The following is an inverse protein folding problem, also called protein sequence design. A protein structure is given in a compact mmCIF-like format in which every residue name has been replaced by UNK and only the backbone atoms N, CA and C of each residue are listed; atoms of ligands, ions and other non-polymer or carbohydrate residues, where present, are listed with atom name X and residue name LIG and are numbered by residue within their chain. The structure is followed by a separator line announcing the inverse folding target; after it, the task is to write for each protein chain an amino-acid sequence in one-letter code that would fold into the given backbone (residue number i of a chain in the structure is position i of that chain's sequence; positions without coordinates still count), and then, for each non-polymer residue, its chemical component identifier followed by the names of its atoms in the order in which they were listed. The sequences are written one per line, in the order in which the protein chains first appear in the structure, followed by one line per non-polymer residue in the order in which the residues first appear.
data_IF_294909606024
#
_entry.id   IF_294909606024
#
_cell.length_a   1.000
_cell.length_b   1.000
_cell.length_c   1.000
_cell.angle_alpha   90.00
_cell.angle_beta   90.00
_cell.angle_gamma   90.00
#
_symmetry.space_group_name_H-M   'P 1'
#
loop_
_entity.id
_entity.type
_entity.pdbx_description
1 polymer ?
#
# COMPACT_ATOMS: atom_id res chain seq x y z
N UNK A 1 38.00 10.35 -3.48
CA UNK A 1 37.60 9.57 -2.95
C UNK A 1 36.33 9.59 -2.25
N UNK A 2 35.41 10.33 -1.40
CA UNK A 2 34.09 10.71 -1.02
C UNK A 2 33.19 9.59 -2.36
N UNK A 3 33.67 10.41 -3.53
CA UNK A 3 32.51 10.55 -4.57
C UNK A 3 32.44 9.01 -5.12
N UNK A 4 33.20 8.57 -5.32
CA UNK A 4 33.34 7.13 -6.02
C UNK A 4 32.66 5.60 -4.65
N UNK A 5 32.41 6.18 -3.64
CA UNK A 5 31.78 5.37 -2.58
C UNK A 5 30.36 4.91 -2.71
N UNK A 6 29.81 6.76 -2.91
CA UNK A 6 28.34 6.87 -2.75
C UNK A 6 27.50 6.62 -4.04
N UNK A 7 28.58 6.93 -5.18
CA UNK A 7 27.84 5.86 -6.48
C UNK A 7 28.19 4.41 -6.34
N UNK A 8 28.97 4.00 -5.77
CA UNK A 8 28.87 2.52 -5.83
C UNK A 8 27.51 2.21 -5.24
N UNK A 9 27.24 2.54 -3.88
CA UNK A 9 26.00 2.05 -2.95
C UNK A 9 25.05 2.78 -3.72
N UNK A 10 24.92 3.96 -4.40
CA UNK A 10 23.75 3.99 -5.27
C UNK A 10 23.38 2.66 -6.49
N UNK A 11 24.89 2.33 -7.18
CA UNK A 11 24.75 1.26 -8.07
C UNK A 11 24.29 0.14 -7.21
N UNK A 12 24.05 -0.62 -6.06
CA UNK A 12 23.98 -1.22 -5.60
C UNK A 12 22.42 -1.27 -5.28
N UNK A 13 22.00 0.24 -4.58
CA UNK A 13 20.48 0.05 -4.52
C UNK A 13 19.77 -0.47 -5.55
N UNK A 14 20.24 0.55 -6.93
CA UNK A 14 19.10 0.60 -7.86
C UNK A 14 19.19 -0.99 -8.54
N UNK A 15 20.56 -1.76 -8.19
CA UNK A 15 20.58 -3.43 -8.86
C UNK A 15 19.61 -4.05 -8.03
N UNK A 16 19.35 -3.81 -6.36
CA UNK A 16 18.63 -4.59 -5.63
C UNK A 16 17.37 -4.06 -6.18
N UNK A 17 16.49 -2.97 -6.53
CA UNK A 17 15.68 -2.65 -6.92
C UNK A 17 14.70 -3.46 -8.39
N UNK A 18 15.95 -3.31 -9.17
CA UNK A 18 15.42 -3.71 -10.66
C UNK A 18 15.78 -5.42 -10.66
N UNK A 19 16.19 -6.23 -9.43
CA UNK A 19 16.11 -7.08 -8.99
C UNK A 19 15.23 -8.32 -8.49
N UNK A 20 14.47 -7.12 -7.83
CA UNK A 20 13.63 -7.04 -7.09
C UNK A 20 13.07 -8.08 -5.39
N UNK A 21 14.36 -7.76 -5.09
CA UNK A 21 15.21 -8.18 -3.68
C UNK A 21 14.17 -7.47 -2.73
N UNK A 22 14.26 -6.30 -2.58
CA UNK A 22 13.34 -5.52 -2.12
C UNK A 22 12.02 -5.18 -1.66
N UNK A 23 10.95 -5.97 -0.59
CA UNK A 23 9.61 -6.61 -0.64
C UNK A 23 9.01 -5.86 -0.05
N UNK A 24 9.83 -5.36 1.12
CA UNK A 24 9.10 -4.68 2.36
C UNK A 24 8.63 -2.90 1.96
N UNK A 25 7.93 -2.49 2.72
CA UNK A 25 7.31 -0.86 2.19
C UNK A 25 8.70 -0.26 2.97
N UNK A 26 9.37 -0.25 4.33
CA UNK A 26 9.75 0.36 5.18
C UNK A 26 11.66 0.33 4.91
N UNK A 27 12.12 -1.20 3.91
CA UNK A 27 13.45 -1.34 2.92
C UNK A 27 12.82 -0.25 1.72
N UNK A 28 12.10 -0.15 1.08
CA UNK A 28 11.37 0.97 0.12
C UNK A 28 11.63 2.01 0.28
N UNK A 29 10.91 2.40 1.36
CA UNK A 29 10.76 3.99 2.30
C UNK A 29 12.38 4.65 2.39
N UNK A 30 13.10 3.79 3.08
CA UNK A 30 14.49 3.73 3.15
C UNK A 30 15.08 4.33 2.42
N UNK A 31 15.21 3.35 1.10
CA UNK A 31 15.72 3.99 -0.30
C UNK A 31 15.07 5.14 -1.00
N UNK A 32 14.11 5.06 -0.75
CA UNK A 32 13.26 6.71 -1.16
C UNK A 32 14.26 7.81 -0.44
N UNK A 33 14.08 7.72 0.70
CA UNK A 33 14.99 8.63 1.20
C UNK A 33 16.02 8.53 0.92
N UNK A 34 16.75 7.81 0.67
CA UNK A 34 18.58 7.79 0.36
C UNK A 34 18.73 8.48 -1.21
N UNK A 35 17.80 7.97 -1.95
CA UNK A 35 17.70 8.73 -3.11
C UNK A 35 17.22 10.15 -3.16
N UNK A 36 16.52 10.56 -2.78
CA UNK A 36 15.83 11.98 -2.52
C UNK A 36 17.35 12.81 -1.82
N UNK A 37 17.61 12.74 -1.07
CA UNK A 37 19.47 12.87 -0.96
C UNK A 37 20.17 13.28 -1.81
N UNK A 38 20.59 12.04 -2.95
CA UNK A 38 21.24 12.31 -4.24
C UNK A 38 20.71 12.83 -5.26
N UNK A 39 19.40 13.64 -5.43
CA UNK A 39 18.70 14.52 -6.52
C UNK A 39 19.22 13.86 -7.88
N UNK A 40 19.28 12.70 -8.24
CA UNK A 40 19.70 12.29 -9.11
C UNK A 40 18.84 11.62 -9.75
N UNK A 41 18.14 11.86 -11.18
CA UNK A 41 17.21 11.42 -12.15
C UNK A 41 17.04 9.93 -12.55
N UNK A 42 18.31 9.61 -12.58
CA UNK A 42 18.85 7.65 -12.65
C UNK A 42 17.85 7.12 -11.66
N UNK A 43 17.59 7.57 -10.66
CA UNK A 43 17.09 6.82 -9.64
C UNK A 43 15.50 6.58 -9.69
N UNK A 44 14.90 7.40 -10.44
CA UNK A 44 13.52 7.57 -10.33
C UNK A 44 12.87 6.31 -11.18
N UNK A 45 13.05 5.99 -12.12
CA UNK A 45 12.61 4.71 -12.73
C UNK A 45 13.06 3.94 -12.03
N UNK A 46 14.27 3.08 -11.21
CA UNK A 46 14.19 1.85 -10.85
C UNK A 46 13.11 2.31 -9.33
N UNK A 47 12.96 3.40 -8.66
CA UNK A 47 12.03 3.47 -7.04
C UNK A 47 10.78 3.68 -7.75
N UNK A 48 10.22 4.07 -8.64
CA UNK A 48 8.74 3.79 -9.10
C UNK A 48 8.34 2.48 -10.17
N UNK A 49 9.01 2.03 -10.79
CA UNK A 49 8.98 0.08 -10.96
C UNK A 49 9.03 -0.30 -10.06
N UNK A 50 10.23 -0.37 -8.62
CA UNK A 50 9.35 -1.20 -7.57
C UNK A 50 8.66 -0.62 -6.50
N UNK A 51 8.16 0.53 -6.66
CA UNK A 51 6.69 0.74 -5.70
C UNK A 51 5.32 0.01 -6.60
N UNK A 52 5.21 0.39 -8.06
CA UNK A 52 4.50 -0.44 -8.27
C UNK A 52 4.29 -2.29 -8.82
N UNK A 53 5.67 -2.83 -8.63
CA UNK A 53 5.97 -4.05 -8.37
C UNK A 53 5.25 -4.50 -7.07
N UNK A 54 5.71 -3.71 -5.91
CA UNK A 54 5.41 -3.93 -4.81
C UNK A 54 3.85 -4.16 -4.29
N UNK A 55 3.25 -2.83 -4.73
CA UNK A 55 1.71 -3.38 -4.97
C UNK A 55 0.92 -4.06 -6.07
N UNK A 56 1.27 -4.60 -6.65
CA UNK A 56 1.24 -5.52 -7.91
C UNK A 56 1.37 -6.82 -7.39
N UNK A 57 2.13 -7.46 -7.08
CA UNK A 57 2.83 -8.55 -6.28
C UNK A 57 2.54 -9.17 -5.18
N UNK A 58 1.32 -8.79 -4.60
CA UNK A 58 0.43 -8.77 -3.56
C UNK A 58 1.27 -8.32 -1.84
N UNK A 59 2.63 -8.17 -1.79
CA UNK A 59 3.66 -7.76 -0.71
C UNK A 59 2.79 -6.59 0.22
N UNK A 60 2.54 -5.86 -0.43
CA UNK A 60 1.07 -4.72 0.37
C UNK A 60 -0.18 -5.35 1.17
N UNK A 61 -0.24 -6.42 0.10
CA UNK A 61 -1.56 -7.04 0.96
C UNK A 61 -0.60 -8.33 1.95
N UNK A 62 -0.09 -8.61 2.06
CA UNK A 62 0.67 -9.54 2.42
C UNK A 62 0.79 -8.57 4.33
N UNK A 63 1.39 -7.72 4.11
CA UNK A 63 1.96 -6.51 4.97
C UNK A 63 0.76 -6.03 5.75
N UNK A 64 -0.40 -5.71 4.76
CA UNK A 64 -1.55 -5.20 5.29
C UNK A 64 -2.17 -6.04 5.92
N UNK A 65 -2.15 -8.05 6.08
CA UNK A 65 -2.78 -8.98 6.36
C UNK A 65 -2.20 -9.02 7.83
N UNK A 66 -0.66 -9.17 7.63
CA UNK A 66 0.20 -8.99 8.84
C UNK A 66 -0.30 -8.38 9.70
N UNK A 67 -0.75 -6.81 9.28
CA UNK A 67 -1.47 -6.39 10.54
C UNK A 67 -2.63 -6.57 11.22
N UNK A 68 -3.37 -7.35 10.07
CA UNK A 68 -5.00 -7.05 10.56
C UNK A 68 -4.89 -8.73 10.64
N UNK A 69 -4.97 -9.44 11.57
CA UNK A 69 -4.46 -10.42 12.37
C UNK A 69 -6.05 -11.60 12.56
N UNK A 70 -6.39 -10.28 13.10
CA UNK A 70 -7.92 -10.71 13.61
C UNK A 70 -8.68 -10.74 12.32
N UNK A 71 -9.15 -9.80 11.30
CA UNK A 71 -9.83 -9.24 10.35
C UNK A 71 -9.56 -8.98 9.17
N UNK A 72 -8.47 -10.13 8.33
CA UNK A 72 -7.64 -10.03 7.68
C UNK A 72 -8.45 -9.12 6.34
N UNK A 73 -7.31 -8.59 6.33
CA UNK A 73 -7.93 -6.89 4.92
C UNK A 73 -7.89 -7.84 4.02
N UNK A 74 -9.03 -7.20 3.17
CA UNK A 74 -9.49 -7.54 1.79
C UNK A 74 -8.86 -7.34 0.69
N UNK A 75 -8.66 -8.15 -0.34
CA UNK A 75 -7.47 -7.50 -1.46
C UNK A 75 -8.69 -7.29 -2.44
N UNK A 76 -9.84 -7.26 -2.47
CA UNK A 76 -11.08 -6.05 -3.06
C UNK A 76 -10.97 -4.70 -2.81
N UNK A 77 -10.41 -4.10 -1.79
CA UNK A 77 -10.30 -3.06 -1.06
C UNK A 77 -8.97 -1.90 -1.86
N UNK A 78 -7.94 -2.95 -2.19
CA UNK A 78 -7.01 -2.66 -2.79
C UNK A 78 -7.15 -2.92 -4.32
N UNK A 79 -8.04 -3.61 -4.52
CA UNK A 79 -7.72 -3.43 -6.10
C UNK A 79 -8.70 -3.14 -6.67
N UNK A 80 -9.86 -2.41 -6.30
CA UNK A 80 -10.66 -0.99 -6.66
C UNK A 80 -10.18 0.22 -6.09
N UNK A 81 -9.21 0.19 -5.40
CA UNK A 81 -8.38 1.69 -5.25
C UNK A 81 -7.27 1.49 -5.97
N UNK A 82 -6.57 0.41 -6.74
CA UNK A 82 -5.54 0.13 -7.92
C UNK A 82 -6.36 0.52 -9.33
N UNK A 83 -7.43 0.16 -9.67
CA UNK A 83 -8.32 0.75 -10.37
C UNK A 83 -8.65 2.24 -10.57
N UNK A 84 -9.05 2.71 -9.68
CA UNK A 84 -9.51 4.13 -9.36
C UNK A 84 -8.16 4.93 -9.33
N UNK A 85 -7.42 4.17 -9.29
CA UNK A 85 -6.06 5.08 -9.26
C UNK A 85 -5.66 5.22 -10.84
N UNK A 86 -5.64 4.22 -11.68
CA UNK A 86 -5.18 4.55 -12.82
C UNK A 86 -6.16 5.02 -13.85
N UNK A 87 -7.50 5.37 -13.57
CA UNK A 87 -8.80 5.60 -14.09
C UNK A 87 -8.56 7.55 -13.81
N UNK A 88 -8.11 7.51 -12.46
CA UNK A 88 -8.16 9.06 -12.61
C UNK A 88 -6.90 10.00 -13.12
N UNK A 89 -7.54 10.68 -14.07
CA UNK A 89 -6.10 11.47 -14.85
C UNK A 89 -5.71 12.46 -14.06
N UNK A 90 -6.17 12.86 -12.60
CA UNK A 90 -4.99 13.21 -11.99
C UNK A 90 -4.09 12.62 -10.67
N UNK A 91 -4.28 10.99 -11.28
CA UNK A 91 -2.79 10.43 -10.65
C UNK A 91 -1.49 10.41 -11.25
N UNK A 92 -1.04 11.45 -12.07
CA UNK A 92 0.02 12.07 -12.40
C UNK A 92 0.43 12.78 -11.43
N UNK A 93 -0.04 12.90 -10.02
CA UNK A 93 0.30 14.27 -9.08
C UNK A 93 1.85 12.98 -8.64
N UNK A 94 1.92 11.67 -8.08
CA UNK A 94 2.86 10.97 -7.26
C UNK A 94 3.28 10.17 -8.23
N UNK A 95 4.61 10.02 -8.11
CA UNK A 95 5.39 8.54 -8.81
C UNK A 95 5.18 7.58 -7.90
N UNK A 96 4.61 7.63 -6.48
CA UNK A 96 4.57 6.57 -5.47
C UNK A 96 3.50 5.84 -5.69
N UNK A 97 3.48 4.79 -6.88
CA UNK A 97 2.12 4.15 -6.62
C UNK A 97 1.21 3.90 -5.47
N UNK A 98 2.08 2.57 -4.60
CA UNK A 98 1.64 2.72 -3.22
C UNK A 98 1.04 3.49 -2.39
N UNK A 99 1.41 4.94 -2.35
CA UNK A 99 0.80 5.87 -1.16
C UNK A 99 0.04 6.24 -1.92
N UNK A 100 -0.04 6.74 -3.58
CA UNK A 100 -1.62 6.61 -4.13
C UNK A 100 -2.41 5.81 -3.93
N UNK A 101 -2.28 4.29 -3.77
CA UNK A 101 -3.21 3.43 -3.46
C UNK A 101 -4.31 3.80 -2.19
N UNK A 102 -2.78 3.76 -1.20
CA UNK A 102 -3.50 3.61 0.46
C UNK A 102 -4.32 4.96 0.40
N UNK A 103 -4.13 6.06 -0.11
CA UNK A 103 -4.55 7.37 0.13
C UNK A 103 -6.19 7.29 -0.71
N UNK A 104 -6.14 6.44 -1.61
CA UNK A 104 -7.46 6.46 -2.33
C UNK A 104 -8.36 5.70 -1.66
N UNK A 105 -7.57 4.34 -0.78
CA UNK A 105 -8.34 3.43 0.06
C UNK A 105 -9.52 4.69 0.96
N UNK A 106 -8.17 5.81 1.76
CA UNK A 106 -8.64 6.43 2.54
C UNK A 106 -9.56 7.72 2.07
N UNK A 107 -9.68 8.27 0.97
CA UNK A 107 -10.17 9.55 0.57
C UNK A 107 -11.66 9.11 -0.13
N UNK A 108 -11.64 7.84 -0.58
CA UNK A 108 -12.71 7.29 -1.11
C UNK A 108 -13.87 6.56 -0.16
N UNK A 109 -12.84 6.50 1.32
CA UNK A 109 -14.26 5.71 1.92
C UNK A 109 -14.36 4.32 1.55
N UNK A 110 -13.52 3.37 0.93
CA UNK A 110 -13.96 2.32 0.52
C UNK A 110 -13.86 1.31 1.65
N UNK A 111 -13.36 1.51 2.79
CA UNK A 111 -13.46 0.47 3.85
C UNK A 111 -14.54 0.13 4.15
N UNK A 112 -15.20 0.96 4.76
CA UNK A 112 -17.00 1.04 5.15
C UNK A 112 -17.65 -0.20 4.48
N UNK A 113 -17.64 0.18 3.03
CA UNK A 113 -18.36 -0.49 2.11
C UNK A 113 -18.03 -2.07 1.69
N UNK A 114 -16.82 -2.39 1.75
CA UNK A 114 -16.49 -3.70 1.71
C UNK A 114 -15.85 -4.25 2.86
N UNK A 115 -16.34 -3.65 3.96
CA UNK A 115 -15.93 -4.20 5.28
C UNK A 115 -17.98 -4.76 5.43
N UNK A 116 -18.46 -3.95 5.27
CA UNK A 116 -20.19 -4.27 5.03
C UNK A 116 -20.07 -5.92 4.44
N UNK A 117 -19.81 -5.45 2.91
CA UNK A 117 -19.74 -6.16 1.91
C UNK A 117 -19.20 -7.76 2.04
N UNK A 118 -18.34 -7.89 2.88
CA UNK A 118 -17.76 -9.26 3.42
C UNK A 118 -18.50 -9.36 4.59
N UNK A 119 -18.93 -8.69 5.52
CA UNK A 119 -19.31 -9.08 6.90
C UNK A 119 -21.04 -9.77 6.39
N UNK A 120 -21.36 -8.99 5.54
CA UNK A 120 -22.66 -10.23 5.02
C UNK A 120 -22.78 -11.16 4.55
N UNK A 121 -21.57 -11.55 3.80
CA UNK A 121 -21.21 -12.80 3.17
C UNK A 121 -21.78 -14.11 4.10
N UNK A 122 -22.65 -14.98 3.59
CA UNK A 122 -23.19 -16.18 4.59
C UNK A 122 -21.94 -17.12 4.64
N UNK A 123 -20.53 -17.76 4.23
CA UNK A 123 -19.72 -17.88 4.37
C UNK A 123 -18.68 -17.28 5.54
N UNK A 124 -19.01 -15.79 6.37
CA UNK A 124 -18.12 -15.77 7.34
C UNK A 124 -18.86 -15.97 8.49
N UNK A 125 -20.43 -16.64 8.47
CA UNK A 125 -21.24 -17.21 9.36
C UNK A 125 -21.68 -18.65 9.17
N UNK A 126 -20.55 -19.70 8.77
CA UNK A 126 -20.58 -20.79 8.24
C UNK A 126 -22.02 -21.27 7.63
N UNK A 127 -22.05 -20.74 6.23
CA UNK A 127 -22.69 -20.15 5.74
C UNK A 127 -24.20 -20.14 6.12
N UNK A 128 -24.60 -19.95 6.89
CA UNK A 128 -25.57 -19.10 7.63
C UNK A 128 -26.02 -17.78 7.12
N UNK A 129 -27.28 -17.07 7.23
CA UNK A 129 -27.91 -16.23 6.92
C UNK A 129 -27.71 -15.02 8.35
N UNK A 130 -26.69 -13.94 8.46
CA UNK A 130 -26.59 -13.75 9.31
C UNK A 130 -27.88 -12.59 9.75
N UNK A 131 -28.08 -12.23 10.90
CA UNK A 131 -28.94 -11.01 11.35
C UNK A 131 -28.35 -9.18 10.75
N UNK A 132 -28.53 -8.67 10.97
CA UNK A 132 -28.65 -7.17 10.36
C UNK A 132 -27.39 -6.78 11.68
N UNK A 133 -27.69 -6.97 12.66
CA UNK A 133 -27.15 -6.07 13.87
C UNK A 133 -25.66 -7.18 14.00
N UNK A 134 -26.03 -8.77 13.60
CA UNK A 134 -24.56 -9.39 13.48
C UNK A 134 -23.70 -8.93 12.36
N UNK A 135 -24.12 -8.11 11.10
CA UNK A 135 -23.52 -7.95 10.24
C UNK A 135 -23.19 -6.55 10.56
N UNK A 136 -23.72 -5.72 11.61
CA UNK A 136 -23.55 -4.13 11.85
C UNK A 136 -21.62 -4.44 12.68
N UNK A 137 -22.17 -5.46 13.60
CA UNK A 137 -21.60 -5.94 14.73
C UNK A 137 -19.88 -6.10 13.96
N UNK A 138 -19.59 -7.05 12.58
CA UNK A 138 -18.46 -7.69 12.55
C UNK A 138 -18.23 -6.27 11.00
N UNK A 139 -18.81 -5.53 10.67
CA UNK A 139 -18.82 -4.54 10.04
C UNK A 139 -18.06 -3.71 10.40
N UNK A 140 -18.46 -3.15 11.86
CA UNK A 140 -17.63 -2.29 13.12
C UNK A 140 -16.00 -2.52 12.99
N UNK A 141 -16.04 -4.05 13.51
CA UNK A 141 -14.54 -5.00 13.79
C UNK A 141 -13.65 -4.77 12.57
N UNK A 142 -14.03 -4.89 11.63
CA UNK A 142 -13.72 -4.63 10.14
C UNK A 142 -12.78 -3.28 9.99
N UNK A 143 -13.85 -2.65 10.17
CA UNK A 143 -13.43 -0.97 9.79
C UNK A 143 -12.29 -0.31 10.44
N UNK A 144 -12.96 -1.11 11.76
CA UNK A 144 -11.75 -0.35 13.27
C UNK A 144 -10.50 -1.31 12.88
N UNK A 145 -10.07 -2.34 12.77
CA UNK A 145 -8.67 -2.60 12.33
C UNK A 145 -7.91 -2.35 11.48
N UNK A 146 -9.23 -2.82 9.87
CA UNK A 146 -8.63 -1.74 8.45
C UNK A 146 -8.14 0.01 8.73
N UNK A 147 -8.96 0.15 9.44
CA UNK A 147 -8.53 1.46 9.48
C UNK A 147 -7.04 1.68 10.32
N UNK A 148 -6.83 1.08 11.33
CA UNK A 148 -5.79 1.53 12.30
C UNK A 148 -4.41 0.72 10.96
N UNK A 149 -4.82 -0.46 10.20
CA UNK A 149 -4.22 -0.76 9.40
C UNK A 149 -3.46 -0.26 8.57
N UNK A 150 -4.53 0.69 7.96
CA UNK A 150 -4.17 1.79 6.61
C UNK A 150 -3.43 3.27 7.31
N UNK A 151 -4.05 3.35 8.10
CA UNK A 151 -3.21 4.46 9.23
C UNK A 151 -1.54 4.67 9.20
N UNK A 152 -1.31 3.22 9.59
CA UNK A 152 0.03 2.51 10.05
C UNK A 152 0.62 2.63 8.79
N UNK A 153 0.44 2.15 7.85
CA UNK A 153 1.10 2.06 6.22
C UNK A 153 1.42 3.20 5.87
N UNK A 154 0.40 4.44 5.94
CA UNK A 154 0.41 5.92 5.54
C UNK A 154 1.05 6.44 6.46
N UNK A 155 1.43 6.61 7.88
CA UNK A 155 2.38 7.08 8.48
C UNK A 155 4.07 7.12 7.86
N UNK A 156 4.08 6.51 7.16
CA UNK A 156 5.68 6.08 6.83
C UNK A 156 5.94 7.18 5.95
N UNK A 157 5.04 7.62 5.22
CA UNK A 157 5.31 9.40 4.73
C UNK A 157 4.66 10.44 5.61
N UNK A 158 5.79 10.89 6.21
CA UNK A 158 5.27 12.37 6.84
C UNK A 158 5.02 13.70 5.90
N UNK A 159 5.06 13.42 4.86
CA UNK A 159 4.23 14.50 3.64
C UNK A 159 3.79 13.62 2.51
N UNK A 160 2.65 13.72 1.89
CA UNK A 160 2.87 13.29 0.67
C UNK A 160 3.82 12.91 -0.36
N UNK A 161 3.95 12.09 -1.22
CA UNK A 161 5.37 11.83 -1.94
C UNK A 161 4.74 12.93 -3.24
N UNK A 162 4.38 14.02 -3.25
CA UNK A 162 4.00 14.73 -4.16
C UNK A 162 5.07 15.14 -5.05
N UNK A 163 5.16 15.50 -6.40
CA UNK A 163 5.78 15.97 -7.40
C UNK A 163 5.80 17.97 -6.72
#
# INVERSE_FOLDING_TARGET
MANSNQQAEKDQLISALRARRINTLLELRRIEKAFALLGSPDVTEPMTSAWSYYVNSHNLLTELRALTKNYPFSAEVLEEAKRRVYSDPNSNRSWNFCWLVLSKVQTDGLIPYYAQYQASQPTMWGNRQPTSESVAQLTNAFVAEWNWALGHMLRNWEQPPSR
#
